data_IF_606173667507
#
_entry.id   IF_606173667507
#
_cell.length_a   1.000
_cell.length_b   1.000
_cell.length_c   1.000
_cell.angle_alpha   90.00
_cell.angle_beta   90.00
_cell.angle_gamma   90.00
#
_symmetry.space_group_name_H-M   'P 1'
#
loop_
_entity.id
_entity.type
_entity.pdbx_description
1 polymer ?
#
# COMPACT_ATOMS: atom_id res chain seq x y z
N UNK A 1 14.72 -17.52 -6.95
CA UNK A 1 15.24 -17.68 -5.60
C UNK A 1 14.51 -17.10 -4.68
N UNK A 2 13.90 -18.35 -3.95
CA UNK A 2 12.70 -18.41 -2.96
C UNK A 2 13.30 -17.28 -1.53
N UNK A 3 13.36 -16.00 -1.79
CA UNK A 3 13.96 -14.89 -0.60
C UNK A 3 12.28 -15.15 0.12
N UNK A 4 12.40 -16.11 1.61
CA UNK A 4 11.71 -15.77 2.18
C UNK A 4 12.18 -14.56 2.82
N UNK A 5 11.03 -13.77 2.58
CA UNK A 5 10.81 -12.43 3.66
C UNK A 5 10.32 -12.74 4.40
N UNK A 6 10.75 -12.49 5.96
CA UNK A 6 10.27 -12.36 7.14
C UNK A 6 8.89 -11.07 7.13
N UNK A 7 9.58 -10.34 6.60
CA UNK A 7 8.75 -9.05 6.65
C UNK A 7 8.66 -8.10 5.43
N UNK A 8 7.60 -7.62 4.77
CA UNK A 8 7.75 -6.57 3.35
C UNK A 8 6.85 -5.28 3.65
N UNK A 9 8.11 -4.60 3.17
CA UNK A 9 7.35 -3.34 3.15
C UNK A 9 6.97 -2.67 1.68
N UNK A 10 5.62 -2.30 2.11
CA UNK A 10 4.75 -2.03 0.92
C UNK A 10 4.61 -0.55 0.93
N UNK A 11 5.24 0.33 -0.30
CA UNK A 11 5.40 1.51 -0.61
C UNK A 11 3.93 1.93 -1.04
N UNK A 12 3.59 3.31 -1.01
CA UNK A 12 2.18 4.06 -1.53
C UNK A 12 2.03 5.09 -1.37
N UNK A 13 2.10 5.59 -2.65
CA UNK A 13 2.30 6.96 -2.74
C UNK A 13 1.07 7.69 -2.45
N UNK A 14 1.12 8.98 -1.84
CA UNK A 14 -0.08 10.09 -1.39
C UNK A 14 -0.50 10.88 -2.31
N UNK A 15 -0.17 11.51 -3.18
CA UNK A 15 -0.50 12.06 -4.47
C UNK A 15 -1.70 11.67 -5.20
N UNK A 16 -2.21 12.55 -5.34
CA UNK A 16 -3.62 12.74 -5.69
C UNK A 16 -3.32 11.95 -7.60
N UNK A 17 -4.13 11.24 -8.01
CA UNK A 17 -4.15 10.67 -8.86
C UNK A 17 -3.14 9.49 -8.80
N UNK A 18 -1.85 9.42 -8.32
CA UNK A 18 -0.41 8.34 -7.85
C UNK A 18 -1.52 6.76 -7.21
N UNK A 19 -2.28 7.46 -5.93
CA UNK A 19 -3.12 6.31 -5.07
C UNK A 19 -3.88 5.98 -5.93
N UNK A 20 -4.44 6.44 -6.49
CA UNK A 20 -5.64 6.03 -7.42
C UNK A 20 -5.03 4.62 -8.32
N UNK A 21 -3.89 5.38 -8.75
CA UNK A 21 -3.43 3.90 -9.85
C UNK A 21 -3.23 2.92 -9.25
N UNK A 22 -2.00 3.37 -8.38
CA UNK A 22 -1.71 2.25 -7.31
C UNK A 22 -2.87 1.35 -6.65
N UNK A 23 -4.06 1.72 -6.40
CA UNK A 23 -4.69 0.51 -5.93
C UNK A 23 -6.03 0.28 -6.88
N UNK A 24 -5.78 0.93 -8.24
CA UNK A 24 -6.74 0.27 -9.05
C UNK A 24 -6.20 -0.98 -9.52
N UNK A 25 -7.59 -1.57 -10.14
CA UNK A 25 -7.64 -2.91 -10.91
C UNK A 25 -6.48 -3.42 -11.15
N UNK A 26 -5.57 -2.58 -11.94
CA UNK A 26 -3.91 -2.55 -12.74
C UNK A 26 -3.12 -2.26 -11.54
N UNK A 27 -3.59 -1.84 -10.68
CA UNK A 27 -2.08 -1.53 -9.77
C UNK A 27 -1.33 -2.38 -9.19
N UNK A 28 0.22 -1.53 -9.19
CA UNK A 28 1.14 -2.58 -8.98
C UNK A 28 1.35 -2.36 -7.41
N UNK A 29 0.67 -1.52 -6.36
CA UNK A 29 0.11 -1.90 -5.38
C UNK A 29 -0.71 -2.88 -4.86
N UNK A 30 -1.63 -3.46 -5.52
CA UNK A 30 -2.71 -4.55 -5.16
C UNK A 30 -1.50 -6.09 -5.69
N UNK A 31 -0.83 -5.91 -6.44
CA UNK A 31 -0.44 -7.26 -7.25
C UNK A 31 0.97 -7.64 -6.14
N UNK A 32 1.78 -6.69 -5.56
CA UNK A 32 2.98 -6.94 -4.83
C UNK A 32 2.00 -7.49 -3.46
N UNK A 33 0.80 -6.73 -3.20
CA UNK A 33 0.69 -7.00 -1.73
C UNK A 33 0.15 -8.81 -1.35
N UNK A 34 -0.61 -9.08 -3.32
CA UNK A 34 -1.01 -10.00 -2.94
C UNK A 34 -0.21 -11.05 -3.24
N UNK A 35 1.21 -10.66 -4.08
CA UNK A 35 2.92 -11.51 -3.96
C UNK A 35 3.24 -12.00 -2.91
N UNK A 36 3.33 -11.04 -2.00
CA UNK A 36 4.11 -11.04 -0.34
C UNK A 36 3.59 -11.94 0.32
N UNK A 37 1.74 -11.97 0.14
CA UNK A 37 0.86 -13.05 1.05
C UNK A 37 0.95 -14.23 0.40
N UNK A 38 1.31 -14.98 -1.06
CA UNK A 38 1.40 -15.81 -1.83
C UNK A 38 2.52 -16.47 -1.47
N UNK A 39 3.71 -15.15 -1.30
CA UNK A 39 4.86 -15.99 -0.96
C UNK A 39 5.39 -16.48 0.92
N UNK A 40 4.34 -15.87 1.22
CA UNK A 40 4.40 -16.66 2.73
C UNK A 40 4.43 -15.72 3.28
N UNK A 41 4.72 -14.54 3.42
CA UNK A 41 4.96 -13.64 4.39
C UNK A 41 4.05 -12.96 5.03
N UNK A 42 4.13 -13.10 6.56
CA UNK A 42 2.80 -12.80 7.30
C UNK A 42 3.25 -11.43 8.18
N UNK A 43 4.31 -10.64 7.76
CA UNK A 43 4.08 -9.51 8.01
C UNK A 43 4.42 -8.42 7.66
N UNK A 44 3.41 -7.09 7.33
CA UNK A 44 3.65 -6.14 6.13
C UNK A 44 3.39 -4.96 6.73
N UNK A 45 4.27 -4.04 6.30
CA UNK A 45 4.78 -2.48 6.85
C UNK A 45 4.19 -2.29 5.65
N UNK A 46 3.07 -0.99 6.03
CA UNK A 46 2.29 -0.04 5.26
C UNK A 46 3.33 1.33 5.20
N UNK A 47 4.27 1.46 3.92
CA UNK A 47 4.51 3.17 4.27
C UNK A 47 3.75 4.06 2.87
N UNK A 48 3.16 5.19 3.69
CA UNK A 48 2.58 5.82 2.78
C UNK A 48 3.88 6.97 2.55
N UNK A 49 3.99 7.28 0.91
CA UNK A 49 5.26 8.70 0.78
C UNK A 49 4.69 9.60 -0.62
N UNK A 50 5.82 10.33 -0.10
CA UNK A 50 5.19 11.22 -1.26
C UNK A 50 3.98 12.34 -0.48
N UNK A 51 4.06 12.42 0.69
CA UNK A 51 2.75 12.94 2.00
C UNK A 51 3.41 14.75 1.13
N UNK A 52 4.44 15.30 1.17
CA UNK A 52 4.86 16.62 0.97
C UNK A 52 3.92 17.21 -0.93
N UNK A 53 3.17 16.14 -1.75
CA UNK A 53 2.47 16.59 -2.82
C UNK A 53 1.26 15.96 -2.11
N UNK A 54 0.89 15.73 -1.26
CA UNK A 54 -0.61 16.11 -0.90
C UNK A 54 -1.26 17.59 -1.08
N UNK A 55 -2.73 17.87 -1.22
CA UNK A 55 -3.16 19.29 -1.30
C UNK A 55 -3.73 19.22 -0.33
N UNK A 56 -3.85 20.05 1.10
CA UNK A 56 -2.73 20.77 1.22
C UNK A 56 -1.38 19.88 1.73
N UNK A 57 0.42 20.18 1.62
CA UNK A 57 1.01 19.25 1.58
C UNK A 57 1.11 18.84 3.36
N UNK A 58 0.81 17.29 3.70
CA UNK A 58 1.01 16.53 4.78
C UNK A 58 -0.26 16.77 5.15
N UNK A 59 -1.30 16.78 4.56
CA UNK A 59 -2.52 16.44 4.44
C UNK A 59 -2.69 14.89 5.34
N UNK A 60 -3.22 15.31 6.88
CA UNK A 60 -3.77 13.99 7.68
C UNK A 60 -4.74 12.98 6.80
N UNK A 61 -6.28 14.40 6.75
CA UNK A 61 -7.45 13.78 6.21
C UNK A 61 -7.18 12.46 4.70
N UNK A 62 -6.02 13.15 4.18
CA UNK A 62 -5.42 12.23 2.81
C UNK A 62 -4.67 11.03 3.80
N UNK A 63 -4.08 11.11 4.18
CA UNK A 63 -3.63 9.83 4.78
C UNK A 63 -4.53 8.82 5.71
N UNK A 64 -5.36 9.55 6.55
CA UNK A 64 -6.67 8.56 6.93
C UNK A 64 -7.42 7.70 6.03
N UNK A 65 -7.72 8.75 4.74
CA UNK A 65 -8.61 8.43 3.85
C UNK A 65 -7.33 6.67 3.26
N UNK A 66 -6.18 7.01 2.26
CA UNK A 66 -5.50 5.68 2.19
C UNK A 66 -5.12 4.71 3.06
N UNK A 67 -5.21 5.20 4.36
CA UNK A 67 -5.05 3.68 5.76
C UNK A 67 -6.26 3.13 5.86
N UNK A 68 -7.39 3.92 5.41
CA UNK A 68 -8.22 3.32 5.22
C UNK A 68 -8.76 2.52 4.17
N UNK A 69 -8.29 2.78 3.17
CA UNK A 69 -8.71 1.97 1.75
C UNK A 69 -7.79 0.52 1.62
N UNK A 70 -6.60 1.18 1.80
CA UNK A 70 -5.60 0.07 2.01
C UNK A 70 -5.36 -0.97 3.11
N UNK A 71 -6.15 -0.46 4.47
CA UNK A 71 -6.48 -1.37 5.23
C UNK A 71 -7.76 -2.80 4.84
N UNK A 72 -8.45 -1.82 4.33
CA UNK A 72 -9.34 -2.28 3.72
C UNK A 72 -9.02 -3.69 2.40
N UNK A 73 -8.08 -3.01 1.41
CA UNK A 73 -7.88 -4.09 0.93
C UNK A 73 -6.94 -5.14 1.28
N UNK A 74 -5.91 -5.20 2.31
CA UNK A 74 -5.15 -5.89 2.80
C UNK A 74 -5.70 -7.03 3.81
N UNK A 75 -6.91 -6.37 4.45
CA UNK A 75 -8.24 -7.53 4.59
C UNK A 75 -8.69 -8.55 3.74
N UNK A 76 -8.43 -7.62 2.74
CA UNK A 76 -9.79 -8.96 1.36
C UNK A 76 -8.64 -9.75 1.37
N UNK A 77 -7.19 -9.13 1.29
CA UNK A 77 -6.24 -10.54 0.65
C UNK A 77 -6.17 -11.34 1.85
N UNK A 78 -6.06 -11.00 2.93
CA UNK A 78 -6.27 -12.21 4.51
C UNK A 78 -5.11 -12.22 5.08
N UNK A 79 -4.12 -11.00 5.04
CA UNK A 79 -3.50 -10.56 6.54
C UNK A 79 -4.18 -9.74 7.24
#
# INVERSE_FOLDING_TARGET
GTSQADCAVLIVAAGTGEFEAGISKNGQTREHALLAFTLGVKQLIVGVNKMDNTEPPYSEPRFEEIKKEVSNYIKKIGY
#
